data_IF_951123663428
#
_entry.id   IF_951123663428
#
_cell.length_a   1.000
_cell.length_b   1.000
_cell.length_c   1.000
_cell.angle_alpha   90.00
_cell.angle_beta   90.00
_cell.angle_gamma   90.00
#
_symmetry.space_group_name_H-M   'P 1'
#
loop_
_entity.id
_entity.type
_entity.pdbx_description
1 polymer ?
#
# COMPACT_ATOMS: atom_id res chain seq x y z
N UNK A 1 -5.59 -14.41 2.55
CA UNK A 1 -4.54 -14.95 1.85
C UNK A 1 -5.32 -16.26 1.05
N UNK A 2 -5.52 -15.90 -0.59
CA UNK A 2 -5.15 -16.98 -1.63
C UNK A 2 -4.21 -18.36 -1.83
N UNK A 3 -4.69 -19.02 -2.21
CA UNK A 3 -3.14 -19.89 -2.82
C UNK A 3 -2.29 -19.05 -3.97
N UNK A 4 -2.80 -18.35 -4.67
CA UNK A 4 -1.71 -17.58 -5.63
C UNK A 4 -1.11 -16.49 -5.31
N UNK A 5 -1.56 -16.27 -4.36
CA UNK A 5 -0.76 -15.00 -3.48
C UNK A 5 0.00 -15.52 -2.88
N UNK A 6 0.21 -16.25 -1.85
CA UNK A 6 1.52 -17.19 -1.41
C UNK A 6 2.65 -17.41 -2.65
N UNK A 7 2.25 -17.75 -3.27
CA UNK A 7 2.89 -18.28 -4.51
C UNK A 7 4.02 -17.39 -5.22
N UNK A 8 3.31 -16.49 -5.49
CA UNK A 8 3.81 -15.06 -5.68
C UNK A 8 4.96 -14.33 -4.70
N UNK A 9 4.10 -14.91 -3.05
CA UNK A 9 4.91 -14.38 -1.98
C UNK A 9 6.42 -14.86 -2.14
N UNK A 10 6.72 -16.29 -2.50
CA UNK A 10 7.75 -16.87 -2.55
C UNK A 10 8.69 -16.95 -3.64
N UNK A 11 8.11 -16.39 -4.44
CA UNK A 11 9.20 -16.36 -5.74
C UNK A 11 9.60 -14.82 -5.28
N UNK A 12 8.95 -13.91 -4.84
CA UNK A 12 9.31 -12.08 -4.57
C UNK A 12 10.22 -12.01 -4.12
N UNK A 13 11.49 -11.13 -4.60
CA UNK A 13 12.40 -10.25 -3.74
C UNK A 13 11.67 -9.36 -2.65
N UNK A 14 10.68 -8.72 -3.17
CA UNK A 14 10.15 -7.64 -2.35
C UNK A 14 8.52 -8.03 -2.57
N UNK A 15 7.84 -7.59 -1.48
CA UNK A 15 6.37 -7.32 -1.53
C UNK A 15 5.76 -6.15 -0.96
N UNK A 16 5.13 -5.48 -2.43
CA UNK A 16 4.74 -4.39 -1.59
C UNK A 16 3.14 -4.28 -1.65
N UNK A 17 2.48 -4.31 -0.19
CA UNK A 17 0.79 -3.99 -0.23
C UNK A 17 0.57 -2.63 -0.41
N UNK A 18 0.34 -1.83 -1.38
CA UNK A 18 -1.00 -0.43 -0.92
C UNK A 18 -1.99 -0.93 -0.10
N UNK A 19 -2.12 0.17 0.49
CA UNK A 19 -2.79 0.58 1.77
C UNK A 19 -3.73 1.36 1.51
N UNK A 20 -4.96 1.59 2.00
CA UNK A 20 -5.86 3.21 2.14
C UNK A 20 -5.47 3.55 3.98
N UNK A 21 -5.42 4.63 4.10
CA UNK A 21 -5.65 4.83 5.46
C UNK A 21 -6.74 4.68 6.60
N UNK A 22 -7.36 3.94 6.53
CA UNK A 22 -8.80 3.97 6.84
C UNK A 22 -8.51 2.54 8.00
N UNK A 23 -8.94 2.55 9.04
CA UNK A 23 -8.55 1.33 9.98
C UNK A 23 -9.71 -0.03 9.35
N UNK A 24 -10.46 0.04 8.53
CA UNK A 24 -11.13 -0.85 8.22
C UNK A 24 -10.54 -1.46 6.95
N UNK A 25 -8.99 -0.96 6.25
CA UNK A 25 -7.84 -1.26 5.13
C UNK A 25 -6.67 -1.71 5.84
N UNK A 26 -6.27 -1.23 7.22
CA UNK A 26 -5.00 -1.44 7.37
C UNK A 26 -5.18 -2.62 8.21
N UNK A 27 -6.39 -2.67 9.03
CA UNK A 27 -6.38 -4.05 9.77
C UNK A 27 -6.31 -5.46 8.93
N UNK A 28 -6.81 -5.36 7.98
CA UNK A 28 -7.10 -6.63 7.45
C UNK A 28 -5.76 -6.65 6.46
N UNK A 29 -4.95 -5.93 6.31
CA UNK A 29 -3.65 -5.25 5.13
C UNK A 29 -2.74 -5.56 6.56
N UNK A 30 -2.47 -5.43 8.30
CA UNK A 30 -1.35 -6.25 8.67
C UNK A 30 -2.03 -7.68 9.03
N UNK A 31 -3.03 -8.15 8.98
CA UNK A 31 -3.44 -9.56 9.23
C UNK A 31 -3.03 -10.13 7.90
N UNK A 32 -3.09 -9.68 6.91
CA UNK A 32 -2.31 -10.68 5.18
C UNK A 32 -0.86 -10.70 6.00
N UNK A 33 -0.28 -9.50 5.91
CA UNK A 33 1.11 -9.90 6.13
C UNK A 33 1.73 -10.40 7.61
N UNK A 34 0.82 -10.74 8.33
CA UNK A 34 1.00 -11.86 9.20
C UNK A 34 1.21 -13.28 8.91
N UNK A 35 0.16 -12.98 8.23
CA UNK A 35 -0.51 -14.76 7.04
C UNK A 35 0.69 -15.09 6.28
N UNK A 36 1.22 -14.02 5.64
CA UNK A 36 2.34 -14.58 4.89
C UNK A 36 4.06 -14.60 5.92
N UNK A 37 3.59 -13.99 6.64
CA UNK A 37 4.76 -14.16 7.73
C UNK A 37 5.05 -15.41 8.55
N UNK A 38 3.50 -16.15 8.65
CA UNK A 38 3.62 -17.00 9.19
C UNK A 38 3.41 -18.17 8.43
N UNK A 39 3.63 -18.09 7.10
CA UNK A 39 4.16 -18.89 5.96
C UNK A 39 5.39 -19.01 5.50
N UNK A 40 6.26 -18.47 6.13
CA UNK A 40 7.59 -18.27 5.91
C UNK A 40 8.45 -17.36 5.19
N UNK A 41 7.61 -16.57 4.95
CA UNK A 41 7.81 -15.15 4.09
C UNK A 41 8.62 -14.23 5.34
N UNK A 42 9.95 -14.01 4.83
CA UNK A 42 10.32 -12.85 5.48
C UNK A 42 10.32 -11.95 5.72
N UNK A 43 9.78 -10.78 6.81
CA UNK A 43 9.58 -9.46 7.15
C UNK A 43 10.34 -8.51 6.32
N UNK A 44 11.16 -8.90 5.94
CA UNK A 44 12.63 -7.84 5.30
C UNK A 44 11.85 -7.87 3.92
N UNK A 45 10.94 -8.67 3.44
CA UNK A 45 10.42 -8.80 1.83
C UNK A 45 9.46 -7.72 2.01
N UNK A 46 8.56 -7.60 3.07
CA UNK A 46 7.44 -6.79 3.38
C UNK A 46 6.97 -5.77 3.86
N UNK A 47 6.64 -4.76 2.88
CA UNK A 47 6.38 -3.16 2.55
C UNK A 47 5.24 -2.66 2.62
N UNK A 48 4.41 -2.03 3.19
CA UNK A 48 3.39 -1.33 3.43
C UNK A 48 3.42 0.44 2.28
N UNK A 49 2.26 0.84 1.78
CA UNK A 49 2.71 1.71 1.01
C UNK A 49 1.43 2.50 1.18
N UNK A 50 1.40 3.21 1.60
CA UNK A 50 -0.40 4.26 2.31
C UNK A 50 -0.67 4.94 0.65
N UNK A 51 -1.92 4.69 0.46
CA UNK A 51 -2.59 5.18 -0.91
C UNK A 51 -3.69 5.86 -1.49
N UNK A 52 -3.97 6.49 -1.77
CA UNK A 52 -5.63 7.43 -1.85
C UNK A 52 -5.82 8.28 -0.53
N UNK A 53 -4.53 8.83 -0.05
CA UNK A 53 -4.70 10.00 1.05
C UNK A 53 -5.77 11.11 0.40
N UNK A 54 -6.31 11.97 1.57
CA UNK A 54 -7.11 12.70 1.12
C UNK A 54 -6.71 14.12 2.00
N UNK A 55 -5.90 13.65 3.44
CA UNK A 55 -5.33 14.63 3.67
C UNK A 55 -3.94 14.53 4.56
N UNK A 56 -2.92 15.59 5.00
CA UNK A 56 -1.71 15.30 5.90
C UNK A 56 -2.07 14.36 6.97
N UNK A 57 -3.28 15.07 7.87
CA UNK A 57 -3.93 14.21 9.11
C UNK A 57 -3.95 12.45 8.73
N UNK A 58 -4.85 12.58 7.96
CA UNK A 58 -5.26 11.01 7.81
C UNK A 58 -4.09 10.32 7.44
N UNK A 59 -2.99 11.14 6.62
CA UNK A 59 -1.68 10.28 6.18
C UNK A 59 -0.70 10.49 7.27
N UNK A 60 -0.57 11.13 7.90
CA UNK A 60 -0.04 10.67 9.30
C UNK A 60 -0.63 9.90 10.67
N UNK A 61 -1.97 9.80 10.64
CA UNK A 61 -2.80 8.64 11.64
C UNK A 61 -2.40 7.06 10.85
N UNK A 62 -2.31 7.44 9.02
CA UNK A 62 -2.51 5.84 8.99
C UNK A 62 -0.59 5.52 9.48
N UNK A 63 0.66 6.20 8.99
CA UNK A 63 1.84 5.85 9.60
C UNK A 63 1.99 5.41 10.92
N UNK A 64 1.38 6.35 12.23
CA UNK A 64 1.67 6.52 13.61
C UNK A 64 1.05 4.97 13.73
N UNK A 65 -0.05 4.71 12.87
CA UNK A 65 -1.09 3.20 13.17
C UNK A 65 -0.05 2.06 12.44
N UNK A 66 0.36 2.39 11.42
CA UNK A 66 1.72 0.87 10.87
C UNK A 66 2.78 0.76 11.46
N UNK A 67 3.01 2.19 12.64
CA UNK A 67 4.47 2.27 13.33
C UNK A 67 4.57 1.35 14.28
N UNK A 68 3.23 0.64 14.67
CA UNK A 68 3.34 -0.07 15.76
C UNK A 68 3.79 -1.47 15.68
N UNK A 69 3.61 -1.49 14.32
CA UNK A 69 4.41 -2.84 13.36
C UNK A 69 5.42 -3.16 13.30
N UNK A 70 6.52 -4.42 13.33
CA UNK A 70 7.74 -3.99 12.78
C UNK A 70 7.55 -4.46 11.40
N UNK A 71 6.59 -4.32 10.39
CA UNK A 71 6.75 -4.19 9.00
C UNK A 71 7.64 -2.77 8.67
N UNK A 72 8.13 -2.80 7.07
CA UNK A 72 8.67 -1.59 6.69
C UNK A 72 7.55 -0.87 6.22
N UNK A 73 7.85 0.59 6.26
CA UNK A 73 6.38 1.62 5.74
C UNK A 73 7.30 2.46 5.36
N UNK A 74 6.85 2.38 3.66
CA UNK A 74 7.73 3.75 2.52
C UNK A 74 6.74 4.98 3.30
N UNK A 75 7.87 6.07 3.10
CA UNK A 75 7.85 7.38 3.92
C UNK A 75 7.14 8.21 2.95
N UNK A 76 6.38 7.97 1.77
CA UNK A 76 5.70 8.02 0.77
C UNK A 76 4.54 7.73 0.82
N UNK A 77 3.38 8.76 0.91
CA UNK A 77 2.22 8.51 0.27
C UNK A 77 1.67 8.78 -0.90
N UNK A 78 0.62 8.31 -1.62
CA UNK A 78 -0.02 8.61 -3.08
C UNK A 78 -1.23 8.95 -2.52
N UNK A 79 -1.40 10.55 -3.26
CA UNK A 79 -2.70 11.03 -2.82
C UNK A 79 -3.69 10.79 -3.64
N UNK A 80 -4.65 10.97 -3.25
CA UNK A 80 -6.13 10.42 -4.38
C UNK A 80 -6.56 11.46 -4.91
N UNK A 81 -6.33 11.57 -6.44
CA UNK A 81 -6.27 12.76 -7.15
C UNK A 81 -7.45 11.98 -8.38
N UNK A 82 -8.48 13.48 -9.07
CA UNK A 82 -9.35 12.70 -10.05
C UNK A 82 -8.26 12.31 -11.43
N UNK A 83 -7.68 13.38 -11.68
CA UNK A 83 -6.30 13.29 -12.53
C UNK A 83 -5.72 11.83 -12.75
N UNK A 84 -5.35 11.22 -11.63
CA UNK A 84 -5.18 9.76 -11.34
C UNK A 84 -5.93 8.69 -12.07
N UNK A 85 -7.10 9.17 -11.87
CA UNK A 85 -7.69 8.02 -12.06
C UNK A 85 -8.18 8.26 -13.58
N UNK A 86 -8.36 9.67 -14.32
CA UNK A 86 -8.89 10.17 -15.53
C UNK A 86 -7.80 9.56 -16.51
N UNK A 87 -6.20 9.60 -15.94
CA UNK A 87 -5.28 8.96 -17.18
C UNK A 87 -5.34 7.52 -17.08
N UNK A 88 -5.93 6.49 -15.94
CA UNK A 88 -5.49 5.27 -15.86
C UNK A 88 -6.80 5.02 -17.08
N UNK A 89 -7.67 5.28 -16.68
CA UNK A 89 -9.06 5.24 -17.70
C UNK A 89 -9.04 5.46 -19.28
N UNK A 90 -7.56 5.85 -19.53
CA UNK A 90 -7.30 6.21 -21.09
C UNK A 90 -5.99 5.39 -21.44
N UNK A 91 -5.60 4.46 -20.59
CA UNK A 91 -4.73 3.68 -20.43
C UNK A 91 -3.11 4.31 -20.32
N UNK A 92 -3.04 5.26 -19.51
CA UNK A 92 -1.80 6.35 -19.21
C UNK A 92 -1.31 5.81 -17.54
N UNK A 93 -0.04 6.07 -17.54
CA UNK A 93 0.43 6.18 -15.89
C UNK A 93 0.31 7.20 -15.51
N UNK A 94 0.34 7.37 -14.16
CA UNK A 94 0.03 8.77 -13.66
C UNK A 94 1.15 9.34 -13.47
N UNK A 95 2.24 8.92 -14.16
CA UNK A 95 3.20 10.26 -14.29
C UNK A 95 3.06 10.87 -15.72
N UNK A 96 1.89 10.80 -16.76
CA UNK A 96 1.68 11.26 -17.89
C UNK A 96 0.05 12.51 -17.54
N UNK A 97 0.22 12.83 -16.11
CA UNK A 97 -1.15 13.21 -16.05
C UNK A 97 -0.61 14.94 -16.22
N UNK A 98 -1.34 15.42 -17.25
CA UNK A 98 -0.85 16.61 -18.69
C UNK A 98 -1.25 17.66 -17.34
N UNK A 99 -2.31 17.90 -16.53
CA UNK A 99 -2.39 19.07 -15.99
C UNK A 99 -2.65 18.63 -14.48
N UNK A 100 -1.57 19.37 -13.53
CA UNK A 100 -1.70 19.35 -11.57
C UNK A 100 -3.07 20.05 -11.82
N UNK A 101 -4.24 19.60 -11.59
CA UNK A 101 -5.46 20.18 -10.66
C UNK A 101 -5.57 19.52 -9.72
N UNK A 102 -5.52 20.36 -8.76
CA UNK A 102 -5.58 19.81 -7.49
C UNK A 102 -6.23 18.44 -6.53
#
# INVERSE_FOLDING_TARGET
MSKGSLEIAKVANLIIQPVRPSLDDLNPAIREFNSLFKSGIKKDKLAFVINAVNSEAEEKSAHDYLAQTDYYICPLSLLDKISYREVQNQGLSIAEVKYKRL
#
